data_IF_175219387420
#
_entry.id   IF_175219387420
#
_cell.length_a   1.000
_cell.length_b   1.000
_cell.length_c   1.000
_cell.angle_alpha   90.00
_cell.angle_beta   90.00
_cell.angle_gamma   90.00
#
_symmetry.space_group_name_H-M   'P 1'
#
loop_
_entity.id
_entity.type
_entity.pdbx_description
1 polymer ?
#
# COMPACT_ATOMS: atom_id res chain seq x y z
N UNK A 1 23.46 6.49 -30.95
CA UNK A 1 22.52 5.91 -31.73
C UNK A 1 20.95 5.67 -31.09
N UNK A 2 19.99 6.15 -30.87
CA UNK A 2 18.52 6.43 -30.46
C UNK A 2 17.68 5.98 -31.25
N UNK A 3 17.26 4.49 -30.94
CA UNK A 3 16.18 3.72 -32.09
C UNK A 3 15.21 3.81 -30.72
N UNK A 4 14.66 4.79 -30.80
CA UNK A 4 13.00 4.87 -31.04
C UNK A 4 12.32 3.98 -31.40
N UNK A 5 11.46 2.91 -31.06
CA UNK A 5 10.77 1.84 -32.07
C UNK A 5 9.17 2.18 -31.45
N UNK A 6 8.77 3.01 -32.10
CA UNK A 6 7.33 3.14 -32.16
C UNK A 6 6.49 1.91 -32.85
N UNK A 7 5.94 0.78 -32.36
CA UNK A 7 5.15 -0.47 -33.00
C UNK A 7 3.90 -0.38 -32.10
N UNK A 8 2.13 0.73 -33.05
CA UNK A 8 1.04 0.39 -33.00
C UNK A 8 0.78 -1.03 -33.47
N UNK A 9 0.41 -2.19 -32.98
CA UNK A 9 -0.44 -3.28 -33.85
C UNK A 9 -1.24 -3.31 -32.65
N UNK A 10 -2.75 -3.20 -33.41
CA UNK A 10 -3.65 -4.19 -32.54
C UNK A 10 -3.89 -4.83 -33.41
N UNK A 11 -4.55 -5.95 -32.80
CA UNK A 11 -5.17 -7.33 -32.71
C UNK A 11 -6.03 -7.81 -31.87
N UNK A 12 -7.24 -7.48 -32.58
CA UNK A 12 -8.31 -8.25 -31.84
C UNK A 12 -8.61 -9.76 -31.76
N UNK A 13 -8.24 -10.27 -31.00
CA UNK A 13 -8.51 -11.44 -30.56
C UNK A 13 -9.96 -11.49 -29.06
N UNK A 14 -11.69 -11.71 -29.85
CA UNK A 14 -12.42 -12.40 -28.52
C UNK A 14 -12.07 -13.25 -28.70
N UNK A 15 -11.93 -13.68 -26.87
CA UNK A 15 -11.81 -14.61 -26.15
C UNK A 15 -13.07 -14.25 -24.73
N UNK A 16 -13.92 -14.53 -24.43
CA UNK A 16 -14.33 -14.78 -23.77
C UNK A 16 -14.12 -15.88 -22.69
N UNK A 17 -13.31 -15.45 -21.39
CA UNK A 17 -13.09 -15.84 -20.60
C UNK A 17 -13.35 -15.62 -19.28
N UNK A 18 -14.66 -15.99 -18.44
CA UNK A 18 -15.23 -15.68 -17.49
C UNK A 18 -14.47 -16.12 -16.44
N UNK A 19 -13.11 -15.53 -15.70
CA UNK A 19 -12.79 -15.45 -14.30
C UNK A 19 -12.92 -14.22 -13.80
N UNK A 20 -13.97 -15.07 -12.65
CA UNK A 20 -14.31 -14.53 -11.14
C UNK A 20 -13.02 -14.83 -10.39
N UNK A 21 -12.49 -13.38 -10.23
CA UNK A 21 -10.60 -13.81 -9.57
C UNK A 21 -10.26 -12.84 -9.18
N UNK A 22 -10.88 -11.63 -8.64
CA UNK A 22 -9.81 -10.79 -8.27
C UNK A 22 -8.61 -9.73 -9.27
N UNK A 23 -9.29 -8.92 -9.74
CA UNK A 23 -8.31 -8.15 -10.11
C UNK A 23 -7.66 -7.55 -8.90
N UNK A 24 -6.42 -8.35 -8.23
CA UNK A 24 -5.31 -7.56 -7.77
C UNK A 24 -4.77 -6.12 -8.46
N UNK A 25 -5.42 -4.98 -8.63
CA UNK A 25 -5.15 -3.89 -8.76
C UNK A 25 -3.95 -3.55 -8.09
N UNK A 26 -2.58 -3.99 -8.81
CA UNK A 26 -1.25 -3.71 -8.82
C UNK A 26 -1.75 -1.62 -8.04
N UNK A 27 -1.52 -1.81 -7.12
CA UNK A 27 -1.48 -0.25 -6.88
C UNK A 27 -0.40 -0.21 -7.21
N UNK A 28 -0.40 1.49 -8.31
CA UNK A 28 0.69 1.83 -9.38
C UNK A 28 1.80 1.53 -7.95
N UNK A 29 3.08 1.36 -8.76
CA UNK A 29 4.21 1.42 -7.85
C UNK A 29 4.77 3.31 -8.25
N UNK A 30 4.13 3.77 -7.81
CA UNK A 30 4.07 5.20 -7.68
C UNK A 30 5.19 5.25 -6.55
N UNK A 31 6.53 5.83 -7.54
CA UNK A 31 7.66 5.61 -6.58
C UNK A 31 7.58 5.92 -5.30
N UNK A 32 7.59 4.79 -4.34
CA UNK A 32 7.12 4.73 -2.99
C UNK A 32 8.16 6.10 -2.59
N UNK A 33 7.33 7.23 -1.75
CA UNK A 33 8.02 7.62 -0.95
C UNK A 33 9.12 7.58 0.05
N UNK A 34 10.02 8.04 0.78
CA UNK A 34 10.83 7.70 1.30
C UNK A 34 10.69 7.71 2.38
N UNK A 35 10.23 6.79 3.15
CA UNK A 35 10.22 6.80 4.67
C UNK A 35 10.58 6.09 5.32
N UNK A 36 10.71 6.41 6.62
CA UNK A 36 11.36 5.45 7.98
C UNK A 36 10.85 5.55 9.05
N UNK A 37 10.20 3.82 9.71
CA UNK A 37 9.65 3.75 10.74
C UNK A 37 10.48 3.27 12.03
N UNK A 38 10.17 3.11 12.74
CA UNK A 38 10.95 3.28 14.01
C UNK A 38 10.21 2.99 15.53
N UNK A 39 10.20 2.93 16.49
CA UNK A 39 9.74 3.00 18.19
C UNK A 39 8.73 2.06 17.58
N UNK A 40 8.27 1.09 17.16
CA UNK A 40 7.65 0.08 16.86
C UNK A 40 6.75 -0.27 18.59
N UNK A 41 5.54 -0.12 18.29
CA UNK A 41 4.59 -0.60 19.63
C UNK A 41 3.76 -1.55 19.21
N UNK A 42 3.74 -3.26 19.41
CA UNK A 42 2.79 -3.96 18.78
C UNK A 42 1.83 -4.58 20.25
N UNK A 43 0.45 -4.69 19.81
CA UNK A 43 -0.39 -5.46 20.76
C UNK A 43 -0.67 -6.25 19.74
N UNK A 44 -1.81 -7.27 20.56
CA UNK A 44 -2.86 -8.64 19.69
C UNK A 44 -3.51 -7.57 18.81
N UNK A 45 -4.08 -6.69 19.09
CA UNK A 45 -5.05 -5.75 18.32
C UNK A 45 -4.93 -4.46 17.82
N UNK A 46 -3.65 -3.85 18.30
CA UNK A 46 -2.88 -2.20 18.06
C UNK A 46 -1.68 -2.68 17.88
N UNK A 47 -1.52 -2.03 17.02
CA UNK A 47 -0.10 -0.79 16.62
C UNK A 47 0.14 0.30 16.77
N UNK A 48 1.52 0.72 16.52
CA UNK A 48 1.87 2.06 16.84
C UNK A 48 3.15 2.15 16.34
N UNK A 49 3.49 3.45 15.33
CA UNK A 49 5.44 3.36 15.00
C UNK A 49 5.51 5.15 14.68
N UNK A 50 6.72 5.29 14.70
CA UNK A 50 7.09 7.02 14.54
C UNK A 50 7.41 6.59 13.00
N UNK A 51 6.85 7.19 12.18
CA UNK A 51 7.09 7.09 10.74
C UNK A 51 7.71 8.46 10.55
N UNK A 52 9.44 8.74 9.66
CA UNK A 52 9.39 9.64 9.21
C UNK A 52 9.27 10.08 7.90
N UNK A 53 9.03 11.00 7.07
CA UNK A 53 8.65 10.64 5.68
C UNK A 53 9.47 11.85 5.33
N UNK A 54 10.61 11.47 4.70
CA UNK A 54 11.48 12.31 3.51
C UNK A 54 10.88 13.14 2.44
N UNK A 55 10.53 11.95 1.57
CA UNK A 55 9.81 12.58 0.37
C UNK A 55 8.00 11.72 0.09
N UNK A 56 7.96 12.07 -1.23
CA UNK A 56 5.99 11.67 -0.94
C UNK A 56 5.24 11.63 -0.47
N UNK A 57 4.38 10.69 0.13
CA UNK A 57 3.70 10.30 0.94
C UNK A 57 3.36 9.29 1.55
N UNK A 58 3.58 8.99 2.58
CA UNK A 58 2.87 7.74 3.67
C UNK A 58 1.41 7.30 3.93
N UNK A 59 1.12 6.08 4.00
CA UNK A 59 0.09 5.62 5.09
C UNK A 59 -0.03 4.37 5.78
N UNK A 60 -0.50 4.42 7.30
CA UNK A 60 -0.74 3.20 7.64
C UNK A 60 -1.40 2.38 6.73
N UNK A 61 -1.27 0.81 7.18
CA UNK A 61 -2.03 0.00 6.69
C UNK A 61 -1.99 -1.28 7.32
N UNK A 62 -3.21 -1.89 7.98
CA UNK A 62 -3.58 -2.73 9.29
C UNK A 62 -4.13 -3.59 8.60
N UNK A 63 -4.18 -5.10 8.72
CA UNK A 63 -5.22 -6.22 8.01
C UNK A 63 -5.39 -6.79 9.20
N UNK A 64 -6.87 -6.87 9.89
CA UNK A 64 -7.21 -7.18 10.68
C UNK A 64 -7.86 -8.97 10.47
N UNK A 65 -7.98 -9.34 11.70
CA UNK A 65 -8.21 -10.93 11.49
C UNK A 65 -9.69 -11.50 11.12
N UNK A 66 -10.84 -10.25 10.89
CA UNK A 66 -12.12 -10.35 10.33
C UNK A 66 -12.05 -10.34 9.10
N UNK A 67 -10.86 -9.92 8.20
CA UNK A 67 -10.96 -9.62 6.55
C UNK A 67 -10.61 -8.32 6.32
N UNK A 68 -10.76 -7.33 7.65
CA UNK A 68 -11.17 -5.90 7.65
C UNK A 68 -9.68 -5.27 7.26
N UNK A 69 -9.63 -4.40 6.07
CA UNK A 69 -8.39 -3.51 5.95
C UNK A 69 -8.60 -2.37 6.74
N UNK A 70 -7.59 -1.80 7.56
CA UNK A 70 -7.49 -0.13 7.68
C UNK A 70 -6.70 0.58 7.13
N UNK A 71 -6.89 1.12 6.43
CA UNK A 71 -5.89 2.39 5.90
C UNK A 71 -5.91 3.72 6.92
N UNK A 72 -4.83 3.74 6.87
CA UNK A 72 -4.90 5.62 7.91
C UNK A 72 -4.40 6.65 6.51
N UNK A 73 -4.64 7.74 6.99
CA UNK A 73 -4.45 9.04 6.37
C UNK A 73 -3.29 8.80 5.36
N UNK A 74 -3.00 9.39 4.04
CA UNK A 74 -1.72 9.99 3.37
C UNK A 74 -1.36 11.39 4.08
N UNK A 75 0.13 11.02 4.51
CA UNK A 75 0.80 12.01 5.20
C UNK A 75 1.64 12.45 4.61
N UNK A 76 2.24 13.70 4.42
CA UNK A 76 3.42 14.33 3.56
C UNK A 76 4.66 13.94 4.14
N UNK A 77 5.83 14.67 3.92
CA UNK A 77 7.07 15.12 4.34
C UNK A 77 6.63 15.82 5.81
N UNK A 78 7.38 14.88 6.56
CA UNK A 78 7.19 15.07 8.06
C UNK A 78 7.47 14.10 8.88
N UNK A 79 7.55 14.26 10.77
CA UNK A 79 7.08 13.09 11.66
C UNK A 79 6.30 12.94 11.41
N UNK A 80 5.52 11.75 11.77
CA UNK A 80 3.87 11.11 11.95
C UNK A 80 4.00 9.89 12.83
N UNK A 81 2.81 9.61 13.52
CA UNK A 81 2.76 8.20 13.99
C UNK A 81 2.08 7.62 13.20
N UNK A 82 2.09 6.52 12.93
CA UNK A 82 1.32 5.40 12.03
C UNK A 82 1.06 4.32 12.98
N UNK A 83 -0.36 3.72 12.44
CA UNK A 83 -0.88 3.04 13.63
C UNK A 83 -1.86 2.67 13.17
N UNK A 84 -2.30 0.96 13.76
CA UNK A 84 -3.76 0.47 13.31
C UNK A 84 -4.78 0.24 14.47
N UNK A 85 -6.21 -0.17 14.57
CA UNK A 85 -6.58 -0.68 15.67
C UNK A 85 -7.61 -1.84 14.97
N UNK A 86 -7.72 -2.82 15.52
CA UNK A 86 -8.78 -3.64 14.80
C UNK A 86 -9.67 -4.23 15.90
N UNK A 87 -9.72 -3.05 17.19
CA UNK A 87 -10.79 -3.50 17.82
C UNK A 87 -10.67 -4.60 18.79
N UNK A 88 -11.76 -5.44 18.80
CA UNK A 88 -11.36 -7.21 19.04
C UNK A 88 -10.68 -7.68 18.49
N UNK A 89 -10.61 -7.47 17.22
CA UNK A 89 -9.93 -8.74 16.19
C UNK A 89 -8.48 -8.32 16.34
N UNK A 90 -7.49 -9.48 16.55
CA UNK A 90 -6.54 -9.43 15.99
C UNK A 90 -5.30 -8.88 14.76
N UNK A 91 -4.71 -8.29 14.90
CA UNK A 91 -3.72 -7.88 13.35
C UNK A 91 -3.34 -9.16 12.88
N UNK A 92 -3.44 -9.26 11.97
CA UNK A 92 -2.90 -10.25 10.53
C UNK A 92 -1.53 -9.68 10.20
N UNK A 93 -1.91 -8.90 9.85
CA UNK A 93 -0.96 -7.57 9.02
C UNK A 93 -0.67 -6.23 9.29
N UNK A 94 0.45 -5.81 9.15
CA UNK A 94 0.70 -4.30 9.53
C UNK A 94 1.83 -3.74 8.19
N UNK A 95 1.23 -3.14 7.25
CA UNK A 95 2.76 -2.39 6.32
C UNK A 95 2.14 -0.71 6.66
N UNK A 96 3.78 -0.10 6.30
CA UNK A 96 3.47 1.50 5.87
C UNK A 96 3.42 1.03 4.26
N UNK A 97 2.87 2.01 3.34
CA UNK A 97 2.36 2.14 2.62
C UNK A 97 3.32 3.76 1.78
N UNK A 98 3.86 3.71 0.87
CA UNK A 98 4.06 5.35 0.31
C UNK A 98 3.65 5.06 -1.25
N UNK A 99 3.47 5.99 -1.47
CA UNK A 99 3.41 6.60 -2.84
C UNK A 99 4.33 7.77 -3.20
N UNK A 100 4.83 8.31 -4.32
CA UNK A 100 5.65 9.61 -4.93
C UNK A 100 4.98 9.93 -6.05
#
# INVERSE_FOLDING_TARGET
>A
MKLTVSRRAVTTSIAAAFLVGGLATAAPASAAGSYSCGNWKMKVNTWSASCKVKSGQARAVTDCSNGKTIYGKWVGRGQWRFGGDCGKYFIVAHTTQGRG
#
